data_IF_175712091582
#
_entry.id   IF_175712091582
#
_cell.length_a   1.000
_cell.length_b   1.000
_cell.length_c   1.000
_cell.angle_alpha   90.00
_cell.angle_beta   90.00
_cell.angle_gamma   90.00
#
_symmetry.space_group_name_H-M   'P 1'
#
loop_
_entity.id
_entity.type
_entity.pdbx_description
1 polymer ?
#
# COMPACT_ATOMS: atom_id res chain seq x y z
N UNK A 1 -11.70 11.60 29.96
CA UNK A 1 -10.21 11.58 29.22
C UNK A 1 -9.99 11.61 27.91
N UNK A 2 -10.57 12.61 27.68
CA UNK A 2 -10.06 13.14 25.81
C UNK A 2 -8.59 13.15 25.52
N UNK A 3 -7.93 12.70 26.16
CA UNK A 3 -6.10 12.62 26.34
C UNK A 3 -5.99 11.36 25.67
N UNK A 4 -6.99 10.45 25.77
CA UNK A 4 -6.43 8.70 25.68
C UNK A 4 -6.91 8.35 24.19
N UNK A 5 -7.52 8.98 23.28
CA UNK A 5 -8.17 8.45 21.78
C UNK A 5 -7.01 9.11 20.97
N UNK A 6 -6.02 7.38 20.99
CA UNK A 6 -5.12 7.57 19.56
C UNK A 6 -5.87 8.33 18.73
N UNK A 7 -5.23 9.94 17.85
CA UNK A 7 -5.74 10.32 16.86
C UNK A 7 -5.47 9.53 15.73
N UNK A 8 -6.66 9.64 15.20
CA UNK A 8 -6.67 9.08 13.93
C UNK A 8 -6.07 9.94 12.78
N UNK A 9 -5.06 9.34 12.40
CA UNK A 9 -4.46 10.16 11.25
C UNK A 9 -5.36 10.80 9.97
N UNK A 10 -5.73 12.40 10.34
CA UNK A 10 -6.69 12.97 9.42
C UNK A 10 -6.15 12.76 7.74
N UNK A 11 -4.88 12.55 7.44
CA UNK A 11 -4.44 12.66 6.23
C UNK A 11 -5.36 11.46 5.08
N UNK A 12 -5.89 12.29 4.03
CA UNK A 12 -6.41 12.02 2.95
C UNK A 12 -5.90 11.27 2.35
N UNK A 13 -6.17 10.03 1.15
CA UNK A 13 -5.40 9.64 0.22
C UNK A 13 -4.66 10.32 -0.81
N UNK A 14 -5.42 11.54 -1.04
CA UNK A 14 -4.43 12.72 -1.75
C UNK A 14 -3.12 13.11 -1.08
N UNK A 15 -3.32 13.25 0.12
CA UNK A 15 -2.25 13.52 0.93
C UNK A 15 -1.14 12.49 0.79
N UNK A 16 -1.53 11.31 1.08
CA UNK A 16 -0.90 10.37 1.12
C UNK A 16 0.01 10.11 -0.22
N UNK A 17 -0.86 10.17 -1.44
CA UNK A 17 -0.44 9.76 -2.49
C UNK A 17 0.91 10.91 -3.26
N UNK A 18 0.27 12.48 -2.61
CA UNK A 18 1.34 13.25 -2.60
C UNK A 18 2.87 13.32 -2.01
N UNK A 19 2.73 12.22 -0.89
CA UNK A 19 3.87 11.95 -0.04
C UNK A 19 4.71 10.63 -0.98
N UNK A 20 4.64 9.92 -1.84
CA UNK A 20 4.56 9.14 -2.39
C UNK A 20 5.49 9.43 -3.64
N UNK A 21 4.75 10.47 -3.91
CA UNK A 21 5.16 11.01 -5.36
C UNK A 21 6.81 11.91 -5.22
N UNK A 22 6.56 12.48 -4.05
CA UNK A 22 7.79 12.86 -3.36
C UNK A 22 9.08 12.17 -2.49
N UNK A 23 10.00 11.93 -3.25
CA UNK A 23 10.76 11.13 -2.91
C UNK A 23 11.72 11.98 -1.76
N UNK A 24 11.66 13.00 -1.53
CA UNK A 24 12.16 13.71 0.10
C UNK A 24 10.98 13.34 0.71
N UNK A 25 9.74 13.22 0.68
CA UNK A 25 8.74 13.32 1.65
C UNK A 25 8.68 12.02 2.52
N UNK A 26 9.77 10.74 2.53
CA UNK A 26 9.98 9.97 2.97
C UNK A 26 10.37 9.59 4.49
N UNK A 27 9.29 8.76 5.41
CA UNK A 27 9.87 9.00 6.52
C UNK A 27 11.36 8.54 6.83
N UNK A 28 11.70 9.44 7.41
CA UNK A 28 13.33 9.31 8.14
C UNK A 28 12.81 8.67 9.50
N UNK A 29 14.14 8.19 9.87
CA UNK A 29 14.05 7.89 11.32
C UNK A 29 13.38 8.60 12.90
N UNK A 30 13.18 9.77 12.17
CA UNK A 30 12.55 11.00 13.48
C UNK A 30 10.96 11.16 13.12
N UNK A 31 10.38 10.23 12.18
CA UNK A 31 9.23 10.83 11.90
C UNK A 31 8.96 12.56 10.50
N UNK A 32 7.46 12.72 10.21
CA UNK A 32 7.28 13.87 9.57
C UNK A 32 7.61 14.86 10.54
N UNK A 33 8.35 16.45 9.80
CA UNK A 33 8.28 17.63 10.28
C UNK A 33 6.98 17.95 10.24
N UNK A 34 6.77 19.28 11.23
CA UNK A 34 5.66 19.90 10.26
C UNK A 34 5.24 20.57 9.19
N UNK A 35 7.00 21.38 8.81
CA UNK A 35 6.90 21.82 7.45
C UNK A 35 6.86 20.48 6.24
N UNK A 36 6.85 19.64 6.23
CA UNK A 36 6.68 17.90 5.57
C UNK A 36 5.09 18.22 5.26
N UNK A 37 4.45 18.29 6.76
CA UNK A 37 3.10 17.95 6.79
C UNK A 37 2.65 19.16 6.01
N UNK A 38 2.98 20.47 5.95
CA UNK A 38 2.32 21.52 5.21
C UNK A 38 2.82 21.34 3.73
N UNK A 39 3.83 20.85 3.31
CA UNK A 39 3.86 20.76 2.07
C UNK A 39 2.86 19.88 1.49
N UNK A 40 2.97 18.73 2.12
CA UNK A 40 2.61 17.49 2.07
C UNK A 40 0.55 17.95 1.47
N UNK A 41 0.17 18.69 2.45
CA UNK A 41 -1.05 19.29 2.27
C UNK A 41 -1.46 20.10 1.22
N UNK A 42 -0.09 20.94 0.59
CA UNK A 42 -0.07 21.91 -0.45
C UNK A 42 -0.13 21.26 -1.99
N UNK A 43 0.50 20.30 -1.68
CA UNK A 43 0.74 19.68 -2.69
C UNK A 43 -0.73 18.77 -3.14
N UNK A 44 -1.12 17.74 -2.32
CA UNK A 44 -2.47 17.14 -2.06
C UNK A 44 -4.01 18.38 -2.67
N UNK A 45 -3.68 19.65 -2.32
CA UNK A 45 -4.73 20.40 -2.78
C UNK A 45 -4.50 20.93 -4.50
N UNK A 46 -3.32 21.31 -5.05
CA UNK A 46 -2.60 21.31 -6.43
C UNK A 46 -3.66 19.53 -7.34
N UNK A 47 -2.82 18.45 -6.68
CA UNK A 47 -3.62 17.19 -6.89
C UNK A 47 -5.22 17.06 -7.07
N UNK A 48 -6.11 17.23 -6.03
CA UNK A 48 -7.32 17.70 -5.98
C UNK A 48 -7.82 18.24 -7.33
N UNK A 49 -7.22 19.40 -7.78
CA UNK A 49 -7.62 20.50 -8.41
C UNK A 49 -7.40 19.95 -10.10
N UNK A 50 -6.53 19.34 -9.63
CA UNK A 50 -5.92 18.98 -11.41
C UNK A 50 -6.62 17.54 -11.71
N UNK A 51 -6.61 16.68 -10.12
CA UNK A 51 -6.57 14.82 -11.12
C UNK A 51 -8.33 15.26 -10.51
N UNK A 52 -8.68 14.02 -11.28
CA UNK A 52 -10.21 13.52 -11.09
C UNK A 52 -9.66 12.48 -9.92
N UNK A 53 -10.50 12.28 -8.89
CA UNK A 53 -10.72 11.04 -7.80
C UNK A 53 -10.46 10.09 -8.35
N UNK A 54 -10.48 9.33 -9.26
CA UNK A 54 -10.22 8.00 -10.27
C UNK A 54 -8.81 7.96 -10.50
N UNK A 55 -7.98 8.81 -10.84
CA UNK A 55 -6.83 9.07 -10.98
C UNK A 55 -6.07 8.91 -9.93
N UNK A 56 -6.65 9.75 -8.63
CA UNK A 56 -5.85 9.70 -7.62
C UNK A 56 -5.65 8.49 -6.85
N UNK A 57 -6.83 7.53 -6.70
CA UNK A 57 -7.20 6.37 -6.51
C UNK A 57 -6.48 5.31 -7.00
N UNK A 58 -6.27 5.61 -8.56
CA UNK A 58 -5.32 4.56 -9.25
C UNK A 58 -3.74 4.40 -9.03
N UNK A 59 -3.32 5.98 -8.95
CA UNK A 59 -2.04 6.38 -8.38
C UNK A 59 -1.80 6.10 -7.25
N UNK A 60 -2.52 5.84 -6.45
CA UNK A 60 -2.43 6.23 -4.91
C UNK A 60 -2.07 4.61 -5.34
N UNK A 61 -2.99 3.58 -5.49
CA UNK A 61 -3.04 1.87 -5.61
C UNK A 61 -1.81 1.10 -6.38
N UNK A 62 -1.03 1.81 -7.14
CA UNK A 62 -0.16 1.71 -7.87
C UNK A 62 1.04 2.09 -7.18
N UNK A 63 1.09 3.06 -6.11
CA UNK A 63 2.77 3.33 -5.45
C UNK A 63 2.53 3.01 -4.03
N UNK A 64 1.17 2.35 -3.63
CA UNK A 64 0.99 2.06 -2.25
C UNK A 64 1.69 1.09 -1.80
N UNK A 65 2.86 1.16 -0.39
CA UNK A 65 3.62 0.12 -0.18
C UNK A 65 2.44 -0.95 0.55
N UNK A 66 2.99 -2.08 0.05
CA UNK A 66 2.35 -3.07 0.79
C UNK A 66 3.46 -4.25 1.71
N UNK A 67 2.90 -5.12 1.99
CA UNK A 67 3.71 -6.17 3.11
C UNK A 67 5.00 -6.76 2.30
N UNK A 68 6.05 -6.71 3.11
CA UNK A 68 7.28 -6.70 3.03
C UNK A 68 7.99 -5.48 1.14
N UNK A 69 8.42 -6.16 0.35
CA UNK A 69 8.88 -5.13 -0.60
C UNK A 69 7.74 -4.70 -1.68
N UNK A 70 6.23 -5.65 -1.45
CA UNK A 70 5.94 -5.49 -2.55
C UNK A 70 5.11 -3.87 -2.69
N UNK A 71 5.20 -3.39 -3.97
CA UNK A 71 4.47 -1.78 -4.23
C UNK A 71 3.62 -2.14 -5.19
N UNK A 72 2.55 -1.63 -5.24
CA UNK A 72 1.09 -1.85 -5.73
C UNK A 72 0.18 -2.82 -5.63
N UNK A 73 -1.00 -2.35 -6.04
CA UNK A 73 -1.91 -3.22 -5.95
C UNK A 73 -1.73 -4.01 -6.86
N UNK A 74 -1.48 -4.29 -7.88
CA UNK A 74 -0.94 -5.59 -8.73
C UNK A 74 -0.32 -6.63 -8.36
N UNK A 75 1.14 -6.19 -7.89
CA UNK A 75 2.00 -6.62 -7.36
C UNK A 75 1.44 -7.47 -5.75
N UNK A 76 0.37 -6.73 -5.27
CA UNK A 76 -0.14 -7.45 -4.29
C UNK A 76 -0.87 -8.44 -4.75
N UNK A 77 -1.73 -8.68 -5.31
CA UNK A 77 -2.67 -9.25 -6.11
C UNK A 77 -2.10 -10.86 -6.72
N UNK A 78 -1.23 -10.59 -7.34
CA UNK A 78 -0.18 -11.52 -8.10
C UNK A 78 0.37 -12.56 -6.94
N UNK A 79 1.38 -11.80 -6.06
CA UNK A 79 1.59 -12.39 -4.72
C UNK A 79 0.78 -13.30 -3.96
N UNK A 80 -0.34 -12.46 -3.37
CA UNK A 80 -0.72 -13.06 -2.59
C UNK A 80 -2.48 -14.26 -3.20
N UNK A 81 -2.70 -13.53 -4.47
CA UNK A 81 -4.25 -14.39 -4.88
C UNK A 81 -3.72 -15.12 -6.22
N UNK A 82 -2.60 -15.28 -6.88
CA UNK A 82 -2.11 -15.53 -8.18
C UNK A 82 -2.56 -14.71 -9.41
N UNK A 83 -3.59 -13.61 -9.34
CA UNK A 83 -4.29 -12.82 -10.51
C UNK A 83 -4.07 -11.22 -10.79
N UNK A 84 -4.26 -10.98 -11.40
CA UNK A 84 -4.38 -9.71 -12.09
C UNK A 84 -4.89 -8.71 -10.89
N UNK A 85 -4.90 -7.46 -10.14
CA UNK A 85 -5.73 -6.47 -9.70
C UNK A 85 -7.18 -6.33 -10.19
N UNK A 86 -7.65 -6.34 -11.16
CA UNK A 86 -8.81 -6.38 -11.87
C UNK A 86 -9.94 -7.48 -11.38
N UNK A 87 -8.81 -9.00 -11.25
CA UNK A 87 -9.46 -9.91 -10.83
C UNK A 87 -9.92 -10.28 -9.64
N UNK A 88 -9.84 -9.24 -8.93
CA UNK A 88 -10.04 -9.42 -7.17
C UNK A 88 -11.54 -9.35 -7.00
N UNK A 89 -11.58 -10.47 -5.82
CA UNK A 89 -13.00 -10.59 -5.73
C UNK A 89 -13.04 -9.72 -4.05
N UNK A 90 -14.64 -9.89 -3.62
CA UNK A 90 -14.51 -9.06 -2.77
C UNK A 90 -14.29 -8.92 -1.38
N UNK A 91 -13.59 -10.37 -1.01
CA UNK A 91 -12.92 -10.70 0.17
C UNK A 91 -11.19 -10.43 -0.19
N UNK A 92 -11.05 -10.73 -1.15
CA UNK A 92 -9.85 -10.21 -1.48
C UNK A 92 -9.41 -8.43 -1.78
N UNK A 93 -10.31 -7.55 -2.05
CA UNK A 93 -10.28 -6.51 -2.07
C UNK A 93 -10.37 -5.57 -0.46
N UNK A 94 -11.28 -7.39 0.11
CA UNK A 94 -11.46 -6.55 1.86
C UNK A 94 -9.84 -6.46 2.24
N UNK A 95 -8.76 -7.53 2.12
CA UNK A 95 -7.34 -7.71 2.51
C UNK A 95 -6.73 -7.27 2.25
N UNK A 96 -6.79 -6.92 0.85
CA UNK A 96 -5.78 -5.57 0.78
C UNK A 96 -6.66 -4.29 1.11
N UNK A 97 -7.60 -4.03 0.96
CA UNK A 97 -7.79 -2.89 1.80
C UNK A 97 -7.08 -2.50 3.11
N UNK A 98 -7.57 -3.87 4.12
CA UNK A 98 -6.95 -3.71 5.18
C UNK A 98 -5.83 -4.02 5.33
N UNK A 99 -4.47 -4.15 4.14
CA UNK A 99 -2.84 -4.30 4.73
C UNK A 99 -2.84 -2.77 4.11
N UNK A 100 -3.36 -1.63 2.98
CA UNK A 100 -3.30 -0.33 2.88
C UNK A 100 -3.10 0.04 4.49
N UNK A 101 -3.92 -0.11 5.50
CA UNK A 101 -3.59 0.64 6.77
C UNK A 101 -2.41 0.02 7.47
N UNK A 102 -2.07 -1.18 7.51
CA UNK A 102 -1.21 -1.91 8.20
C UNK A 102 -0.60 -3.30 7.42
N UNK A 103 0.57 -2.67 6.58
CA UNK A 103 1.30 -3.72 5.64
C UNK A 103 1.72 -4.93 6.69
N UNK A 104 2.43 -4.83 7.50
CA UNK A 104 2.88 -5.79 8.41
C UNK A 104 2.08 -6.02 9.45
N UNK A 105 1.02 -6.26 9.39
CA UNK A 105 -0.13 -6.95 10.37
C UNK A 105 -0.21 -8.57 10.73
N UNK A 106 -0.35 -8.70 11.68
CA UNK A 106 -0.30 -10.32 11.79
C UNK A 106 -1.56 -10.48 11.18
N UNK A 107 -1.72 -11.93 11.08
CA UNK A 107 -2.63 -12.31 9.73
C UNK A 107 -4.21 -12.16 10.29
N UNK A 108 -4.35 -12.59 12.05
CA UNK A 108 -5.62 -12.44 12.42
C UNK A 108 -6.14 -10.70 12.78
N UNK A 109 -5.09 -10.06 12.61
CA UNK A 109 -5.03 -8.29 12.59
C UNK A 109 -6.20 -7.84 11.44
N UNK A 110 -5.20 -8.49 10.32
CA UNK A 110 -5.31 -8.23 9.05
C UNK A 110 -7.52 -8.94 8.97
N UNK A 111 -7.11 -10.20 9.33
CA UNK A 111 -8.52 -10.96 8.58
C UNK A 111 -10.07 -10.05 9.57
N UNK A 112 -9.40 -9.84 10.58
CA UNK A 112 -10.69 -9.16 11.65
C UNK A 112 -10.79 -7.47 10.64
N UNK A 113 -9.86 -6.99 10.70
CA UNK A 113 -10.12 -5.73 9.60
C UNK A 113 -11.02 -5.87 8.49
N UNK A 114 -10.43 -6.84 7.37
CA UNK A 114 -11.11 -7.41 6.22
C UNK A 114 -12.68 -7.58 6.61
N UNK A 115 -12.86 -8.65 7.73
CA UNK A 115 -14.45 -8.51 7.86
C UNK A 115 -15.35 -7.69 8.26
N UNK A 116 -14.11 -6.86 8.76
CA UNK A 116 -15.42 -5.24 8.78
C UNK A 116 -15.42 -4.38 7.79
N UNK A 117 -14.23 -4.27 6.87
CA UNK A 117 -14.57 -4.00 5.19
C UNK A 117 -15.91 -4.17 4.58
N UNK A 118 -15.46 -5.94 4.44
CA UNK A 118 -16.30 -6.84 3.85
C UNK A 118 -17.98 -6.63 4.10
N UNK A 119 -18.13 -6.38 5.59
CA UNK A 119 -19.67 -6.20 6.01
C UNK A 119 -20.21 -4.62 5.42
N UNK A 120 -18.97 -3.74 5.56
CA UNK A 120 -19.69 -2.74 5.24
C UNK A 120 -19.58 -2.79 3.59
N UNK A 121 -19.26 -3.32 2.80
CA UNK A 121 -19.42 -3.56 1.30
C UNK A 121 -20.90 -4.06 1.20
N UNK A 122 -21.07 -5.20 2.00
CA UNK A 122 -22.17 -5.94 2.22
C UNK A 122 -23.57 -5.06 2.45
N UNK A 123 -23.26 -3.95 3.21
CA UNK A 123 -24.50 -3.23 3.33
C UNK A 123 -24.49 -1.80 2.73
N UNK A 124 -23.52 -1.92 1.59
CA UNK A 124 -23.86 -0.68 0.69
C UNK A 124 -25.18 -0.93 -0.39
N UNK A 125 -26.17 -0.16 -0.52
CA UNK A 125 -27.10 -0.19 -1.58
C UNK A 125 -26.67 -1.01 -2.86
N UNK A 126 -27.21 -1.78 -3.32
CA UNK A 126 -26.67 -2.82 -4.51
C UNK A 126 -25.77 -3.74 -4.12
N UNK A 127 -25.50 -4.17 -3.14
CA UNK A 127 -25.05 -5.31 -2.75
C UNK A 127 -25.92 -6.28 -2.05
N UNK A 128 -25.26 -7.44 -2.68
CA UNK A 128 -25.68 -9.00 -2.09
C UNK A 128 -26.56 -9.14 -0.84
N UNK A 129 -26.20 -8.16 -0.16
CA UNK A 129 -26.60 -8.46 1.71
C UNK A 129 -25.99 -9.59 1.83
N UNK A 130 -25.50 -10.24 1.56
CA UNK A 130 -24.92 -11.83 1.59
C UNK A 130 -24.51 -11.59 3.40
N UNK A 131 -23.97 -12.69 4.25
CA UNK A 131 -23.78 -12.54 5.55
C UNK A 131 -22.40 -13.18 5.29
N UNK A 132 -21.52 -12.50 5.83
CA UNK A 132 -19.97 -12.64 5.92
C UNK A 132 -19.30 -13.42 6.56
N UNK A 133 -19.19 -14.49 6.38
CA UNK A 133 -18.49 -15.64 7.07
C UNK A 133 -16.54 -15.11 7.43
N UNK A 134 -16.73 -14.28 8.69
CA UNK A 134 -15.62 -14.02 9.24
C UNK A 134 -14.24 -14.87 9.77
N UNK A 135 -15.40 -16.41 10.03
CA UNK A 135 -14.10 -17.36 10.27
C UNK A 135 -13.61 -18.19 8.88
N UNK A 136 -14.03 -18.19 8.10
CA UNK A 136 -13.42 -18.37 6.63
C UNK A 136 -12.72 -17.34 6.16
N UNK A 137 -12.87 -16.34 6.53
CA UNK A 137 -12.24 -15.01 5.79
C UNK A 137 -11.22 -15.21 6.57
N UNK A 138 -10.55 -15.35 7.84
CA UNK A 138 -9.68 -15.38 8.78
C UNK A 138 -8.39 -16.48 8.05
N UNK A 139 -9.24 -17.51 8.12
CA UNK A 139 -8.44 -18.98 7.03
C UNK A 139 -8.14 -18.57 5.84
N UNK A 140 -8.74 -18.03 5.11
CA UNK A 140 -8.27 -17.06 3.59
C UNK A 140 -7.13 -16.67 4.00
N UNK A 141 -7.68 -15.20 4.81
CA UNK A 141 -5.84 -14.38 4.67
C UNK A 141 -5.00 -15.08 5.38
N UNK A 142 -4.98 -15.62 6.19
CA UNK A 142 -3.66 -16.54 7.18
C UNK A 142 -2.88 -17.14 6.08
N UNK A 143 -3.65 -18.16 5.33
CA UNK A 143 -3.17 -18.59 4.12
C UNK A 143 -2.63 -17.96 2.97
N UNK A 144 -3.46 -16.59 2.26
CA UNK A 144 -3.06 -15.83 1.96
C UNK A 144 -1.21 -15.11 2.20
N UNK A 145 -1.33 -14.68 3.31
CA UNK A 145 -0.33 -14.42 3.69
C UNK A 145 0.84 -14.78 4.06
N UNK A 146 0.74 -16.03 3.97
CA UNK A 146 1.94 -16.83 3.97
C UNK A 146 2.48 -17.48 2.33
N UNK A 147 2.06 -16.85 1.84
CA UNK A 147 2.45 -16.66 0.28
C UNK A 147 3.10 -15.90 -0.19
N UNK A 148 4.77 -16.45 -0.45
CA UNK A 148 5.36 -15.62 -0.88
C UNK A 148 5.78 -14.93 -2.21
N UNK A 149 5.87 -13.92 -2.68
CA UNK A 149 6.20 -12.85 -3.62
C UNK A 149 7.37 -14.30 -4.55
N UNK A 150 6.40 -14.74 -5.24
CA UNK A 150 7.39 -15.47 -6.46
C UNK A 150 9.07 -14.94 -6.60
N UNK A 151 9.55 -15.97 -6.27
CA UNK A 151 10.76 -15.18 -6.50
C UNK A 151 11.28 -15.38 -7.75
N UNK A 152 11.40 -13.98 -8.19
CA UNK A 152 11.46 -13.02 -9.31
C UNK A 152 12.87 -13.71 -10.23
N UNK A 153 12.73 -15.08 -10.12
CA UNK A 153 14.25 -15.50 -10.79
C UNK A 153 14.38 -16.29 -11.47
N UNK A 154 13.07 -16.54 -12.15
CA UNK A 154 12.86 -17.50 -13.62
C UNK A 154 12.83 -16.14 -14.80
N UNK A 155 13.12 -14.79 -14.58
CA UNK A 155 13.29 -14.26 -15.34
C UNK A 155 15.00 -14.06 -15.96
N UNK A 156 15.05 -14.15 -16.96
CA UNK A 156 16.70 -14.33 -17.39
C UNK A 156 17.84 -13.74 -16.91
N UNK A 157 17.20 -12.07 -15.78
CA UNK A 157 18.09 -11.36 -15.53
C UNK A 157 17.94 -10.23 -13.73
N UNK A 158 18.00 -11.21 -13.13
CA UNK A 158 17.76 -10.68 -11.74
C UNK A 158 19.28 -10.25 -11.12
N UNK A 159 20.45 -10.89 -11.43
CA UNK A 159 21.33 -10.85 -11.27
C UNK A 159 21.89 -9.62 -12.08
N UNK A 160 21.78 -9.60 -13.44
CA UNK A 160 22.13 -8.49 -14.20
C UNK A 160 21.77 -6.73 -13.66
N UNK A 161 20.29 -6.70 -13.24
CA UNK A 161 19.63 -5.75 -12.87
C UNK A 161 19.74 -5.07 -11.86
N UNK A 162 20.38 -6.13 -10.38
CA UNK A 162 21.05 -6.12 -9.31
C UNK A 162 22.34 -5.32 -9.75
N UNK A 163 23.06 -6.10 -10.33
CA UNK A 163 24.85 -5.91 -11.05
C UNK A 163 24.67 -4.35 -11.80
N UNK A 164 24.00 -3.74 -12.49
CA UNK A 164 23.74 -2.72 -12.82
C UNK A 164 23.01 -1.46 -12.18
N UNK A 165 22.19 -1.57 -11.06
CA UNK A 165 21.52 -0.93 -10.00
C UNK A 165 23.20 -0.78 -9.10
N UNK A 166 23.79 -1.70 -8.76
CA UNK A 166 25.04 -1.59 -7.79
C UNK A 166 26.13 -0.76 -8.70
N UNK A 167 26.33 -0.35 -9.90
CA UNK A 167 26.90 0.00 -10.89
C UNK A 167 27.10 1.39 -10.96
N UNK A 168 25.37 2.35 -10.88
CA UNK A 168 24.90 3.10 -10.88
C UNK A 168 25.24 4.01 -10.06
N UNK A 169 24.91 3.41 -8.77
CA UNK A 169 25.29 3.64 -7.03
C UNK A 169 26.72 3.90 -6.84
N UNK A 170 27.27 3.28 -7.73
CA UNK A 170 29.40 3.06 -7.30
C UNK A 170 29.54 4.49 -8.17
N UNK A 171 28.86 5.08 -9.63
CA UNK A 171 29.21 5.78 -9.97
C UNK A 171 28.63 6.94 -9.54
N UNK A 172 28.30 7.38 -8.70
CA UNK A 172 27.34 8.72 -8.15
C UNK A 172 27.96 8.61 -6.86
N UNK A 173 29.08 7.92 -6.24
CA UNK A 173 30.07 8.01 -5.09
C UNK A 173 30.63 8.69 -5.79
N UNK A 174 31.79 8.18 -6.93
CA UNK A 174 32.98 8.47 -7.30
C UNK A 174 32.98 9.88 -7.79
N UNK A 175 31.65 10.31 -8.54
CA UNK A 175 31.55 11.85 -9.00
C UNK A 175 31.31 13.03 -7.86
N UNK A 176 31.50 12.68 -6.24
CA UNK A 176 30.84 13.73 -5.21
C UNK A 176 32.23 14.01 -4.41
N UNK A 177 33.02 13.02 -4.90
CA UNK A 177 34.18 13.43 -3.76
C UNK A 177 35.56 14.07 -4.37
N UNK A 178 35.20 15.01 -5.86
CA UNK A 178 36.12 15.80 -6.47
C UNK A 178 35.67 16.95 -6.36
N UNK A 179 35.78 17.76 -5.32
CA UNK A 179 35.40 19.13 -5.46
C UNK A 179 36.31 19.49 -3.93
#
# INVERSE_FOLDING_TARGET
NLWNQRTRGASTITMQLAGLLDGDWRQGPGGRTVAQKLGQTVAAQVLDRRWRKDQILEAYLNLVPFRSELVGIDALSRTLFGKAAHGLDDREAAVAAALVRAPNARPALVAQRACGVLRDMQQRPGANGARVDCDALDLFTTAALQRRAFDASEGVAPHFARHLLRQRRGRHRAQGDGD
#
